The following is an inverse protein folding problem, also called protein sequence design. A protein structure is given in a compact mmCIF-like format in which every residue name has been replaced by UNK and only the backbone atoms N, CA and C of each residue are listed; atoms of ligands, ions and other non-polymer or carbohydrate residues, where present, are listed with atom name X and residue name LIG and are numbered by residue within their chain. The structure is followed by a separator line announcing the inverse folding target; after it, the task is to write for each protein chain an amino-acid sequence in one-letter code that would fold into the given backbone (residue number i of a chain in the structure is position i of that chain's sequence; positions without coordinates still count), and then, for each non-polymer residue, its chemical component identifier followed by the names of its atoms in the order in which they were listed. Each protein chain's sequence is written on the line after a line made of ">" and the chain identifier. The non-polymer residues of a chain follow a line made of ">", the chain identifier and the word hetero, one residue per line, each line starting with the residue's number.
data_IF_262851936229
#
_entry.id   IF_262851936229
#
_cell.length_a   1.000
_cell.length_b   1.000
_cell.length_c   1.000
_cell.angle_alpha   90.00
_cell.angle_beta   90.00
_cell.angle_gamma   90.00
#
_symmetry.space_group_name_H-M   'P 1'
#
loop_
_entity.id
_entity.type
_entity.pdbx_description
1 polymer ?
#
# COMPACT_ATOMS: atom_id res chain seq x y z
N UNK A 1 -21.99 -10.70 16.57
CA UNK A 1 -20.06 -10.74 16.63
C UNK A 1 -20.03 -10.79 14.88
N UNK A 2 -20.07 -9.82 14.01
CA UNK A 2 -19.84 -10.03 12.87
C UNK A 2 -18.66 -10.33 12.45
N UNK A 3 -17.65 -11.01 11.74
CA UNK A 3 -15.88 -10.63 11.69
C UNK A 3 -16.28 -9.58 10.64
N UNK A 4 -15.39 -8.91 10.73
CA UNK A 4 -14.99 -7.59 10.08
C UNK A 4 -14.53 -8.61 8.87
N UNK A 5 -15.46 -8.61 7.67
CA UNK A 5 -14.71 -8.80 6.62
C UNK A 5 -13.63 -7.90 5.95
N UNK A 6 -12.23 -8.24 5.60
CA UNK A 6 -11.29 -7.24 5.15
C UNK A 6 -11.88 -6.56 4.04
N UNK A 7 -11.35 -5.34 4.10
CA UNK A 7 -11.74 -4.32 3.47
C UNK A 7 -10.98 -4.76 1.73
N UNK A 8 -12.13 -4.27 0.52
CA UNK A 8 -12.27 -4.65 -0.57
C UNK A 8 -12.28 -3.34 -1.30
N UNK A 9 -11.35 -3.12 -2.07
CA UNK A 9 -11.33 -2.22 -3.08
C UNK A 9 -10.89 -2.30 -4.42
N UNK A 10 -11.60 -1.86 -5.79
CA UNK A 10 -10.90 -2.51 -6.87
C UNK A 10 -9.91 -0.77 -7.39
N UNK A 11 -9.12 -1.00 -7.99
CA UNK A 11 -7.93 -0.32 -8.27
C UNK A 11 -8.09 -0.16 -9.39
N UNK A 12 -7.63 0.69 -10.19
CA UNK A 12 -7.28 0.77 -11.89
C UNK A 12 -5.53 0.55 -12.04
N UNK A 13 -5.71 0.58 -13.34
CA UNK A 13 -4.12 0.36 -13.67
C UNK A 13 -3.42 2.00 -13.32
N UNK A 14 -2.24 2.22 -13.43
CA UNK A 14 -1.79 3.30 -12.93
C UNK A 14 -2.19 3.62 -11.45
N UNK A 15 -1.63 5.08 -11.11
CA UNK A 15 -1.59 5.49 -9.92
C UNK A 15 -2.92 5.35 -9.21
N UNK A 16 -3.41 4.98 -7.97
CA UNK A 16 -4.39 5.23 -7.35
C UNK A 16 -4.18 6.04 -5.71
N UNK A 17 -5.00 7.20 -5.55
CA UNK A 17 -4.83 7.84 -4.29
C UNK A 17 -5.66 6.95 -3.09
N UNK A 18 -5.02 6.28 -2.44
CA UNK A 18 -6.32 5.55 -1.33
C UNK A 18 -5.86 6.20 0.06
N UNK A 19 -6.64 5.77 1.28
CA UNK A 19 -6.31 6.35 2.45
C UNK A 19 -6.82 4.79 2.87
N UNK A 20 -5.73 4.53 3.48
CA UNK A 20 -5.86 2.86 4.25
C UNK A 20 -6.21 2.85 6.05
N UNK A 21 -7.03 2.05 6.10
CA UNK A 21 -8.34 2.34 7.19
C UNK A 21 -7.74 0.81 8.12
N UNK A 22 -6.90 -0.11 7.72
CA UNK A 22 -6.40 -1.53 8.18
C UNK A 22 -5.98 -1.01 9.48
N UNK A 23 -5.67 -1.77 10.56
CA UNK A 23 -4.93 -2.04 11.60
C UNK A 23 -3.32 -1.73 10.87
N UNK A 24 -2.58 -1.31 11.86
CA UNK A 24 -1.85 -1.35 11.68
C UNK A 24 -0.29 -2.44 11.14
N UNK A 25 0.29 -2.38 10.29
CA UNK A 25 0.76 -4.13 9.52
C UNK A 25 1.88 -3.88 8.64
N UNK A 26 2.65 -4.84 8.70
CA UNK A 26 3.77 -4.92 7.31
C UNK A 26 2.95 -4.94 5.99
N UNK A 27 4.07 -3.91 5.20
CA UNK A 27 3.55 -3.44 4.01
C UNK A 27 3.06 -4.40 3.02
N UNK A 28 4.15 -5.53 3.44
CA UNK A 28 4.41 -7.38 2.58
C UNK A 28 3.00 -7.82 2.96
N UNK A 29 2.22 -8.09 3.94
CA UNK A 29 1.40 -8.80 4.58
C UNK A 29 0.06 -7.62 3.86
N UNK A 30 -0.37 -6.50 4.15
CA UNK A 30 -1.25 -5.91 3.83
C UNK A 30 -1.31 -5.72 2.08
N UNK A 31 -0.21 -5.91 1.12
CA UNK A 31 -0.32 -5.67 0.04
C UNK A 31 -0.33 -6.74 -1.12
N UNK A 32 -0.58 -7.81 -0.31
CA UNK A 32 -0.43 -9.35 -0.90
C UNK A 32 -1.15 -9.54 -1.50
N UNK A 33 -2.56 -9.20 -1.45
CA UNK A 33 -3.56 -9.07 -2.69
C UNK A 33 -3.14 -8.62 -4.38
N UNK A 34 -2.01 -7.60 -4.46
CA UNK A 34 -1.90 -6.80 -4.77
C UNK A 34 -0.34 -7.30 -5.73
N UNK A 35 0.26 -8.43 -5.59
CA UNK A 35 1.24 -9.19 -5.57
C UNK A 35 1.86 -9.47 -7.03
N UNK A 36 2.26 -9.17 -7.69
CA UNK A 36 2.36 -9.26 -9.08
C UNK A 36 1.83 -7.77 -9.88
N UNK A 37 0.95 -7.47 -9.22
CA UNK A 37 0.48 -5.78 -9.95
C UNK A 37 1.40 -4.78 -9.53
N UNK A 38 1.48 -4.44 -8.37
CA UNK A 38 2.16 -3.68 -7.88
C UNK A 38 3.45 -3.26 -8.00
N UNK A 39 3.85 -2.23 -8.19
CA UNK A 39 5.31 -1.71 -9.17
C UNK A 39 5.68 -1.02 -7.55
N UNK A 40 5.06 0.17 -6.68
CA UNK A 40 5.49 0.89 -5.88
C UNK A 40 4.17 1.57 -5.17
N UNK A 41 4.38 1.56 -3.78
CA UNK A 41 4.09 2.46 -2.84
C UNK A 41 4.31 3.40 -2.47
N UNK A 42 3.66 4.81 -2.31
CA UNK A 42 4.71 6.08 -2.13
C UNK A 42 3.97 6.76 -0.69
N UNK A 43 4.28 7.63 0.04
CA UNK A 43 3.56 8.21 1.14
C UNK A 43 4.02 9.38 1.07
N UNK A 44 3.85 10.27 1.47
CA UNK A 44 4.48 11.79 1.72
C UNK A 44 4.54 12.28 3.34
N UNK A 45 6.22 11.59 3.56
CA UNK A 45 6.23 12.10 4.79
C UNK A 45 6.66 13.63 5.36
N UNK A 46 5.37 14.79 5.68
CA UNK A 46 5.56 16.05 6.03
C UNK A 46 6.17 16.12 7.27
N UNK A 47 6.70 15.16 7.90
CA UNK A 47 7.79 15.75 8.64
C UNK A 47 9.15 15.58 8.62
N UNK A 48 9.70 14.67 7.54
CA UNK A 48 10.53 14.76 6.41
C UNK A 48 10.04 16.27 5.33
N UNK A 49 9.70 16.02 4.92
CA UNK A 49 9.53 16.86 3.74
C UNK A 49 9.77 16.22 2.40
N UNK A 50 9.82 14.74 2.08
CA UNK A 50 9.94 14.05 1.28
C UNK A 50 9.10 13.18 0.98
N UNK A 51 8.89 12.28 0.08
CA UNK A 51 8.38 10.93 -0.44
C UNK A 51 8.86 9.89 -0.43
N UNK A 52 8.49 8.79 0.47
CA UNK A 52 9.03 7.64 0.88
C UNK A 52 8.33 6.53 -0.14
N UNK A 53 9.08 5.81 -0.11
CA UNK A 53 8.63 4.82 -1.30
C UNK A 53 8.67 3.34 -0.60
N UNK A 54 7.71 1.93 -1.04
CA UNK A 54 7.72 0.85 -0.46
C UNK A 54 7.92 0.08 -2.04
N UNK A 55 8.76 -0.94 -1.88
CA UNK A 55 8.55 -1.36 -3.72
C UNK A 55 8.65 -3.13 -3.40
N UNK A 56 7.62 -3.81 -3.56
CA UNK A 56 7.96 -5.05 -2.91
C UNK A 56 8.75 -5.79 -4.41
N UNK A 57 9.15 -7.13 -3.41
CA UNK A 57 10.52 -8.24 -3.82
C UNK A 57 11.60 -7.21 -4.16
N UNK A 58 12.06 -6.02 -3.84
CA UNK A 58 13.30 -5.20 -4.09
C UNK A 58 14.30 -5.40 -2.36
N UNK A 59 15.61 -5.30 -2.91
CA UNK A 59 16.09 -5.17 -2.06
C UNK A 59 15.83 -4.35 -0.76
N UNK A 60 16.49 -4.33 0.59
CA UNK A 60 15.57 -3.71 1.65
C UNK A 60 15.89 -2.12 1.80
N UNK A 61 16.75 -1.98 0.86
CA UNK A 61 17.52 -0.71 0.86
C UNK A 61 16.59 0.48 -0.09
N UNK A 62 15.87 -0.04 -0.70
CA UNK A 62 15.35 0.88 -2.01
C UNK A 62 14.01 0.90 -0.71
N UNK A 63 13.20 0.29 -0.15
CA UNK A 63 12.25 0.93 0.37
C UNK A 63 12.72 1.43 1.61
N UNK A 64 12.15 2.70 1.82
CA UNK A 64 12.21 4.38 2.68
C UNK A 64 11.05 3.43 4.22
N UNK A 65 9.85 3.37 3.69
CA UNK A 65 9.25 2.49 4.77
C UNK A 65 8.82 1.07 4.55
N UNK A 66 8.35 0.30 5.60
CA UNK A 66 7.82 -1.10 5.30
C UNK A 66 6.81 -1.39 5.92
N UNK A 67 5.77 -0.42 6.87
CA UNK A 67 4.84 -0.44 7.78
C UNK A 67 3.51 0.48 6.67
N UNK A 68 2.41 -0.13 6.85
CA UNK A 68 1.38 0.75 6.43
C UNK A 68 0.41 0.63 7.82
N UNK A 69 0.43 2.20 7.73
CA UNK A 69 -0.68 2.62 9.23
C UNK A 69 -1.50 3.41 8.77
N UNK A 70 -2.86 2.51 9.24
CA UNK A 70 -4.21 3.64 10.11
C UNK A 70 -4.48 4.86 9.37
N UNK A 71 -5.15 5.71 9.04
CA UNK A 71 -5.07 7.12 7.92
C UNK A 71 -4.37 8.11 8.07
N UNK A 72 -3.39 6.95 6.87
CA UNK A 72 -2.23 7.14 6.20
C UNK A 72 -2.76 7.63 4.57
N UNK A 73 -2.24 8.78 3.63
CA UNK A 73 -2.62 8.46 2.18
C UNK A 73 -1.68 7.62 1.94
N UNK A 74 -2.12 6.80 0.91
CA UNK A 74 -0.47 6.02 0.07
C UNK A 74 -0.99 6.22 -1.56
N UNK A 75 0.16 6.07 -2.68
CA UNK A 75 -0.15 6.32 -3.95
C UNK A 75 0.35 5.00 -4.24
N UNK A 76 -0.54 4.37 -4.88
CA UNK A 76 -0.28 2.87 -5.18
C UNK A 76 -0.04 2.72 -6.63
N UNK A 77 0.90 2.41 -7.15
CA UNK A 77 1.68 2.49 -8.61
C UNK A 77 0.96 1.00 -8.88
N UNK A 78 0.22 0.67 -9.84
CA UNK A 78 -0.25 -0.83 -10.62
C UNK A 78 -0.04 -1.34 -11.68
N UNK A 79 0.56 -2.05 -12.65
CA UNK A 79 0.64 -2.10 -13.55
C UNK A 79 -0.44 -2.74 -14.54
N UNK A 80 -1.48 -3.48 -13.27
CA UNK A 80 -2.76 -3.82 -13.95
C UNK A 80 -4.01 -3.77 -13.14
N UNK A 81 -5.05 -3.36 -13.40
CA UNK A 81 -6.49 -3.40 -12.44
C UNK A 81 -6.16 -4.53 -11.88
N UNK A 82 -6.67 -4.08 -10.44
CA UNK A 82 -6.44 -5.42 -8.87
C UNK A 82 -7.31 -4.74 -8.10
N UNK A 83 -7.82 -6.22 -7.35
CA UNK A 83 -8.26 -6.09 -5.82
C UNK A 83 -7.53 -5.94 -4.87
N UNK A 84 -7.85 -4.81 -4.45
CA UNK A 84 -7.24 -4.28 -2.87
C UNK A 84 -7.87 -5.21 -1.42
N UNK A 85 -7.30 -5.93 -0.83
CA UNK A 85 -8.19 -7.09 0.20
C UNK A 85 -6.87 -6.78 0.95
N UNK A 86 -6.98 -6.25 2.35
CA UNK A 86 -6.58 -6.20 3.65
C UNK A 86 -7.11 -5.95 5.29
#
# INVERSE_FOLDING_TARGET
>A
MYPAAGVRMELGAGVNMVTYVGAEQPAAGALQSLQGYLRAVYEWNAAAGRWEKYVPGSPAYVSTFTTLRPGRVYLLELTWPGTWVY
#
